data_IF_542721680128
#
_entry.id   IF_542721680128
#
_cell.length_a   1.000
_cell.length_b   1.000
_cell.length_c   1.000
_cell.angle_alpha   90.00
_cell.angle_beta   90.00
_cell.angle_gamma   90.00
#
_symmetry.space_group_name_H-M   'P 1'
#
loop_
_entity.id
_entity.type
_entity.pdbx_description
1 polymer ?
#
# COMPACT_ATOMS: atom_id res chain seq x y z
N UNK A 1 -4.03 7.15 -13.18
CA UNK A 1 -5.15 6.84 -12.44
C UNK A 1 -5.68 8.26 -12.38
N UNK A 2 -6.53 8.41 -11.45
CA UNK A 2 -7.26 9.48 -10.74
C UNK A 2 -6.83 10.34 -9.85
N UNK A 3 -5.16 11.00 -9.66
CA UNK A 3 -4.52 11.29 -8.65
C UNK A 3 -4.21 12.81 -9.11
N UNK A 4 -4.24 13.28 -8.11
CA UNK A 4 -3.87 15.15 -8.90
C UNK A 4 -2.39 14.90 -9.54
N UNK A 5 -2.96 15.98 -10.56
CA UNK A 5 -1.82 16.12 -11.89
C UNK A 5 -1.40 14.90 -12.93
N UNK A 6 -2.54 14.01 -12.62
CA UNK A 6 -2.53 12.58 -13.59
C UNK A 6 -2.67 13.09 -15.22
N UNK A 7 -1.86 12.43 -16.21
CA UNK A 7 -1.82 12.46 -17.79
C UNK A 7 -3.18 11.58 -18.60
N UNK A 8 -3.94 11.53 -17.99
CA UNK A 8 -5.53 10.35 -18.14
C UNK A 8 -5.99 10.96 -19.54
N UNK A 9 -6.05 12.11 -20.11
CA UNK A 9 -6.60 12.71 -21.00
C UNK A 9 -4.91 12.32 -22.59
N UNK A 10 -3.79 12.56 -21.81
CA UNK A 10 -3.09 11.60 -23.26
C UNK A 10 -3.12 10.18 -23.17
N UNK A 11 -3.36 9.57 -22.30
CA UNK A 11 -3.56 7.94 -22.51
C UNK A 11 -4.90 7.59 -23.13
N UNK A 12 -5.86 8.83 -22.81
CA UNK A 12 -6.67 8.59 -23.48
C UNK A 12 -6.86 8.56 -25.41
N UNK A 13 -5.94 8.81 -25.50
CA UNK A 13 -5.42 9.43 -26.93
C UNK A 13 -5.36 7.73 -27.69
N UNK A 14 -4.92 7.36 -26.92
CA UNK A 14 -4.03 5.88 -27.31
C UNK A 14 -2.76 5.71 -27.93
N UNK A 15 -1.79 6.55 -27.55
CA UNK A 15 -0.65 7.06 -28.11
C UNK A 15 0.75 5.40 -28.36
N UNK A 16 0.17 4.32 -27.45
CA UNK A 16 0.86 2.98 -28.08
C UNK A 16 -0.11 2.06 -27.84
N UNK A 17 0.38 1.35 -28.59
CA UNK A 17 -0.48 0.02 -28.86
C UNK A 17 -0.88 -1.07 -27.56
N UNK A 18 0.10 -0.74 -26.37
CA UNK A 18 -0.38 -1.42 -25.20
C UNK A 18 -0.38 -0.64 -24.41
N UNK A 19 -1.50 -0.25 -23.47
CA UNK A 19 -1.64 0.80 -22.30
C UNK A 19 -1.55 0.30 -21.28
N UNK A 20 -0.76 0.54 -19.90
CA UNK A 20 -0.77 -0.63 -19.01
C UNK A 20 -1.00 0.54 -17.46
N UNK A 21 -1.79 -0.31 -16.78
CA UNK A 21 -1.95 0.83 -15.39
C UNK A 21 -1.29 0.33 -14.44
N UNK A 22 -0.42 0.83 -13.36
CA UNK A 22 -0.01 0.37 -12.34
C UNK A 22 0.44 1.28 -11.12
N UNK A 23 0.30 0.72 -9.78
CA UNK A 23 0.73 1.15 -8.83
C UNK A 23 0.12 2.37 -8.34
N UNK A 24 -0.21 3.36 -9.19
CA UNK A 24 -0.10 5.24 -8.47
C UNK A 24 -1.59 5.53 -7.98
N UNK A 25 -2.73 4.76 -8.77
CA UNK A 25 -3.98 4.69 -8.28
C UNK A 25 -4.96 3.86 -7.94
N UNK A 26 -5.24 3.09 -6.69
CA UNK A 26 -5.61 2.22 -6.52
C UNK A 26 -7.45 1.47 -7.15
N UNK A 27 -7.43 1.98 -7.82
CA UNK A 27 -8.50 1.22 -8.80
C UNK A 27 -8.61 1.26 -10.37
N UNK A 28 -9.18 0.94 -10.97
CA UNK A 28 -10.08 0.93 -12.66
C UNK A 28 -9.67 2.26 -13.34
N UNK A 29 -8.98 3.01 -13.86
CA UNK A 29 -9.00 4.18 -14.59
C UNK A 29 -10.38 4.71 -15.26
N UNK A 30 -11.00 3.33 -15.66
CA UNK A 30 -12.38 3.73 -16.25
C UNK A 30 -12.06 3.77 -17.78
N UNK A 31 -11.32 3.97 -18.28
CA UNK A 31 -10.70 4.12 -19.76
C UNK A 31 -10.58 3.04 -20.61
N UNK A 32 -11.13 2.94 -21.59
CA UNK A 32 -11.12 1.83 -22.98
C UNK A 32 -9.58 1.67 -23.09
N UNK A 33 -9.22 2.66 -23.57
CA UNK A 33 -7.78 2.82 -23.91
C UNK A 33 -6.57 2.60 -23.12
N UNK A 34 -7.16 2.40 -21.79
CA UNK A 34 -6.12 1.42 -20.91
C UNK A 34 -5.96 -0.12 -21.06
N UNK A 35 -5.33 -0.64 -21.38
CA UNK A 35 -5.71 -2.39 -21.60
C UNK A 35 -5.01 -3.31 -20.41
N UNK A 36 -4.07 -2.70 -20.04
CA UNK A 36 -4.45 -3.93 -18.72
C UNK A 36 -3.93 -2.50 -17.46
N UNK A 37 -3.87 -3.33 -16.19
CA UNK A 37 -3.75 -3.48 -14.75
C UNK A 37 -2.85 -4.56 -14.42
N UNK A 38 -1.98 -4.35 -13.95
CA UNK A 38 -0.84 -5.05 -12.78
C UNK A 38 -1.49 -5.11 -11.51
N UNK A 39 -1.74 -6.21 -10.72
CA UNK A 39 -2.54 -6.14 -9.27
C UNK A 39 -2.17 -7.91 -9.02
N UNK A 40 -2.54 -8.28 -8.17
CA UNK A 40 -2.34 -9.75 -7.52
C UNK A 40 -3.69 -10.17 -7.15
N UNK A 41 -3.63 -11.79 -6.58
CA UNK A 41 -4.90 -12.25 -6.47
C UNK A 41 -5.69 -11.89 -5.48
N UNK A 42 -4.82 -11.47 -4.43
CA UNK A 42 -5.13 -10.99 -2.56
C UNK A 42 -6.17 -9.35 -3.16
N UNK A 43 -5.22 -8.52 -3.78
CA UNK A 43 -5.44 -7.37 -3.63
C UNK A 43 -7.32 -7.34 -4.93
N UNK A 44 -6.79 -8.05 -5.79
CA UNK A 44 -8.37 -8.46 -6.72
C UNK A 44 -8.45 -9.76 -7.18
N UNK A 45 -9.09 -10.65 -6.28
CA UNK A 45 -9.98 -11.56 -6.79
C UNK A 45 -10.58 -12.30 -7.84
N UNK A 46 -10.03 -13.08 -8.53
CA UNK A 46 -10.82 -13.68 -9.85
C UNK A 46 -12.22 -13.55 -9.67
N UNK A 47 -13.05 -12.93 -10.68
CA UNK A 47 -14.15 -13.13 -10.53
C UNK A 47 -15.09 -11.34 -10.54
N UNK A 48 -15.49 -11.35 -8.92
CA UNK A 48 -16.14 -10.05 -9.14
C UNK A 48 -15.01 -8.88 -8.87
N UNK A 49 -14.08 -9.05 -8.86
CA UNK A 49 -12.97 -7.36 -9.06
C UNK A 49 -12.71 -7.31 -10.69
N UNK A 50 -12.93 -8.59 -11.43
CA UNK A 50 -12.96 -8.44 -13.36
C UNK A 50 -13.88 -7.44 -13.57
N UNK A 51 -15.14 -7.38 -13.08
CA UNK A 51 -16.08 -6.84 -13.42
C UNK A 51 -15.79 -5.51 -12.75
N UNK A 52 -15.46 -4.95 -12.09
CA UNK A 52 -15.11 -3.68 -11.39
C UNK A 52 -14.27 -3.09 -12.13
N UNK A 53 -13.40 -3.44 -12.87
CA UNK A 53 -12.57 -2.67 -14.14
C UNK A 53 -12.55 -2.85 -15.33
N UNK A 54 -12.25 -1.59 -15.89
CA UNK A 54 -12.10 -1.22 -17.74
C UNK A 54 -10.90 -2.05 -17.92
N UNK A 55 -10.11 -2.15 -17.45
CA UNK A 55 -8.56 -2.56 -17.79
C UNK A 55 -8.73 -4.42 -17.67
N UNK A 56 -8.07 -5.09 -18.29
CA UNK A 56 -7.68 -6.42 -17.67
C UNK A 56 -6.60 -6.66 -17.02
N UNK A 57 -7.72 -6.84 -16.07
CA UNK A 57 -6.52 -7.47 -14.55
C UNK A 57 -5.36 -8.59 -15.08
N UNK A 58 -4.18 -7.92 -15.07
CA UNK A 58 -3.33 -8.96 -14.95
C UNK A 58 -2.48 -9.50 -13.47
N UNK A 59 -2.99 -9.95 -12.64
CA UNK A 59 -1.89 -10.70 -11.37
C UNK A 59 -0.94 -11.44 -11.94
N UNK A 60 -0.12 -10.74 -11.10
CA UNK A 60 1.11 -10.85 -10.70
C UNK A 60 1.13 -12.52 -9.52
N UNK A 61 2.13 -13.39 -10.02
CA UNK A 61 2.43 -14.28 -8.86
C UNK A 61 2.29 -14.17 -7.33
N UNK A 62 2.79 -13.21 -6.97
CA UNK A 62 3.16 -13.05 -5.30
C UNK A 62 2.26 -11.76 -5.12
N UNK A 63 2.86 -10.85 -5.41
CA UNK A 63 2.22 -9.59 -4.76
C UNK A 63 2.76 -8.32 -6.23
N UNK A 64 1.37 -7.52 -6.26
CA UNK A 64 1.70 -6.24 -6.91
C UNK A 64 2.49 -5.00 -6.57
N UNK A 65 3.03 -5.14 -5.61
CA UNK A 65 3.82 -4.38 -5.02
C UNK A 65 5.40 -4.99 -4.82
N UNK A 66 6.61 -4.21 -5.27
CA UNK A 66 7.81 -3.91 -4.93
C UNK A 66 7.86 -3.11 -3.83
N UNK A 67 8.88 -3.41 -2.40
CA UNK A 67 9.08 -2.42 -1.88
C UNK A 67 10.61 -2.63 -0.75
N UNK A 68 11.15 -1.14 -1.56
CA UNK A 68 12.75 -1.00 -0.70
C UNK A 68 12.82 -0.24 0.31
N UNK A 69 12.91 -1.11 1.29
CA UNK A 69 12.80 -0.14 2.91
C UNK A 69 14.36 0.47 3.09
N UNK A 70 14.77 1.57 3.79
CA UNK A 70 15.53 2.12 4.16
C UNK A 70 16.11 1.40 5.04
N UNK A 71 17.58 0.75 4.56
CA UNK A 71 18.54 0.13 5.61
C UNK A 71 19.25 0.55 6.57
N UNK A 72 19.29 1.83 6.55
CA UNK A 72 20.15 2.71 7.56
C UNK A 72 19.10 3.02 8.57
N UNK A 73 17.75 3.23 8.76
CA UNK A 73 17.14 3.91 9.85
C UNK A 73 16.97 2.29 10.55
N UNK A 74 17.18 2.41 11.82
CA UNK A 74 17.59 1.07 12.91
C UNK A 74 15.95 1.18 13.22
N UNK A 75 14.80 0.17 13.59
CA UNK A 75 14.25 0.15 13.90
C UNK A 75 14.42 -0.31 15.50
N UNK A 76 13.37 0.58 16.33
CA UNK A 76 13.25 -0.03 18.03
C UNK A 76 12.46 -0.94 17.68
N UNK A 77 13.32 -2.06 18.32
CA UNK A 77 11.80 -3.57 18.32
C UNK A 77 12.13 -3.84 19.65
N UNK A 78 12.95 -3.33 20.59
CA UNK A 78 13.03 -3.66 22.00
C UNK A 78 11.63 -2.26 22.95
N UNK A 79 10.85 -3.13 22.68
CA UNK A 79 9.53 -2.70 23.94
C UNK A 79 9.76 -3.42 25.48
N UNK A 80 10.98 -2.55 25.94
CA UNK A 80 11.19 -2.94 27.08
C UNK A 80 9.85 -2.12 28.25
N UNK A 81 9.28 -3.06 28.56
CA UNK A 81 7.80 -2.09 29.68
C UNK A 81 8.35 -1.11 30.21
N UNK A 82 9.89 -1.47 31.03
CA UNK A 82 10.40 -0.71 31.97
C UNK A 82 10.30 0.92 31.37
N UNK A 83 10.09 1.73 30.09
CA UNK A 83 10.02 2.76 29.62
C UNK A 83 8.85 3.42 29.42
N UNK A 84 7.87 2.38 29.22
CA UNK A 84 6.52 2.49 28.45
C UNK A 84 5.04 1.74 29.43
N UNK A 85 4.68 2.66 30.34
CA UNK A 85 3.58 2.56 30.69
C UNK A 85 2.09 2.38 30.16
N UNK A 86 2.47 2.48 28.43
CA UNK A 86 0.87 2.39 28.07
C UNK A 86 1.71 1.62 26.33
N UNK A 87 0.44 0.79 25.70
CA UNK A 87 0.08 0.78 24.23
C UNK A 87 -0.03 2.09 23.64
N UNK A 88 0.82 2.15 22.28
CA UNK A 88 0.66 3.37 21.42
C UNK A 88 0.01 2.43 20.01
N UNK A 89 -1.17 2.71 19.80
CA UNK A 89 -1.62 2.83 18.81
C UNK A 89 -1.32 3.86 17.26
N UNK A 90 -1.31 3.72 16.34
CA UNK A 90 -0.66 4.62 15.00
C UNK A 90 -1.14 4.25 13.60
N UNK A 91 -1.14 5.65 13.33
CA UNK A 91 -1.49 5.71 11.74
C UNK A 91 -1.18 6.79 11.07
N UNK A 92 -0.07 6.44 10.07
CA UNK A 92 0.78 7.35 9.14
C UNK A 92 -0.21 7.64 8.11
N UNK A 93 -1.58 7.28 7.75
CA UNK A 93 -1.85 7.52 6.46
C UNK A 93 -3.18 9.02 6.14
N UNK A 94 -2.81 8.81 4.97
CA UNK A 94 -3.62 10.22 4.66
C UNK A 94 -4.92 10.67 5.27
N UNK A 95 -5.22 11.51 6.40
CA UNK A 95 -6.51 11.51 7.23
C UNK A 95 -7.82 11.69 6.58
N UNK A 96 -7.86 11.67 5.00
CA UNK A 96 -9.02 11.74 4.08
C UNK A 96 -9.46 10.20 3.93
N UNK A 97 -8.48 9.15 4.66
CA UNK A 97 -8.89 8.25 4.74
C UNK A 97 -9.26 7.64 6.29
N UNK A 98 -9.34 8.33 6.92
CA UNK A 98 -9.24 8.55 8.39
C UNK A 98 -11.52 8.64 7.90
N UNK A 99 -12.01 8.04 7.98
CA UNK A 99 -13.76 8.48 8.08
C UNK A 99 -14.97 8.36 9.63
N UNK A 100 -15.31 9.18 9.62
CA UNK A 100 -16.54 8.70 11.38
C UNK A 100 -16.32 7.39 11.56
N UNK A 101 -16.37 6.71 10.27
CA UNK A 101 -16.81 4.74 10.69
C UNK A 101 -14.91 4.24 11.25
N UNK A 102 -13.90 4.69 10.85
CA UNK A 102 -12.62 4.66 11.70
C UNK A 102 -12.47 5.23 12.66
N UNK A 103 -12.90 7.07 13.28
CA UNK A 103 -12.78 6.94 14.24
C UNK A 103 -13.80 6.52 15.51
N UNK A 104 -14.54 6.06 15.26
CA UNK A 104 -15.68 5.10 16.01
C UNK A 104 -15.00 4.05 16.05
N UNK A 105 -14.62 3.09 15.23
CA UNK A 105 -13.71 2.07 15.05
C UNK A 105 -12.78 1.97 15.80
N UNK A 106 -11.68 3.09 15.85
CA UNK A 106 -10.85 2.87 16.60
C UNK A 106 -10.80 3.28 17.89
N UNK A 107 -11.68 4.65 18.62
CA UNK A 107 -12.40 4.63 19.57
C UNK A 107 -12.33 3.78 20.30
N UNK A 108 -13.31 2.32 20.01
CA UNK A 108 -13.67 1.51 20.39
C UNK A 108 -12.46 0.40 21.14
N UNK A 109 -11.53 0.31 20.44
CA UNK A 109 -10.35 -0.03 20.59
C UNK A 109 -9.33 0.51 21.54
N UNK A 110 -9.31 2.01 21.68
CA UNK A 110 -9.22 2.88 22.98
C UNK A 110 -9.79 2.74 24.32
N UNK A 111 -10.66 2.28 24.14
CA UNK A 111 -12.28 1.78 25.18
C UNK A 111 -11.91 0.66 25.96
N UNK A 112 -11.93 -0.14 25.11
CA UNK A 112 -11.23 -1.60 25.49
C UNK A 112 -9.63 -1.65 25.61
N UNK A 113 -8.51 -0.72 25.81
CA UNK A 113 -7.37 -1.23 26.05
C UNK A 113 -7.47 0.20 27.16
N UNK A 114 -7.53 0.49 28.22
CA UNK A 114 -7.49 1.44 28.93
C UNK A 114 -6.05 2.01 28.83
N UNK A 115 -5.71 3.41 29.34
CA UNK A 115 -4.17 3.70 29.02
C UNK A 115 -3.88 3.98 27.75
N UNK A 116 -4.18 3.66 26.38
CA UNK A 116 -3.35 3.12 24.93
C UNK A 116 -3.81 4.62 24.88
N UNK A 117 -2.97 4.82 24.03
CA UNK A 117 -2.35 6.43 22.92
C UNK A 117 -2.79 6.05 21.13
N UNK A 118 -3.80 7.03 21.04
CA UNK A 118 -3.39 6.76 19.12
C UNK A 118 -2.20 8.26 18.63
N UNK A 119 -1.43 7.41 18.13
CA UNK A 119 -0.52 8.72 17.38
C UNK A 119 -0.86 8.87 16.07
N UNK A 120 -1.61 10.28 15.26
CA UNK A 120 -1.74 10.08 14.47
C UNK A 120 -0.28 11.14 13.37
N UNK A 121 -0.30 10.89 12.19
CA UNK A 121 0.49 11.75 11.23
C UNK A 121 0.16 12.04 10.19
N UNK A 122 -0.21 13.27 9.70
CA UNK A 122 -0.14 13.71 8.32
C UNK A 122 0.05 15.04 8.05
N UNK A 123 0.76 15.40 7.32
CA UNK A 123 0.38 16.90 7.04
C UNK A 123 -0.63 18.10 7.13
N UNK A 124 -2.17 17.45 7.36
CA UNK A 124 -2.77 18.37 7.53
C UNK A 124 -3.46 18.49 8.65
N UNK A 125 -2.35 17.68 9.81
CA UNK A 125 -2.28 18.08 11.34
C UNK A 125 -1.50 19.20 11.84
N UNK A 126 -0.82 19.85 10.94
CA UNK A 126 -0.54 21.37 11.32
C UNK A 126 -1.21 22.33 11.74
N UNK A 127 -2.48 22.32 10.77
CA UNK A 127 -4.16 23.18 11.19
C UNK A 127 -5.12 22.40 11.41
N UNK A 128 -4.97 20.48 11.36
CA UNK A 128 -6.46 20.05 11.55
C UNK A 128 -6.28 19.25 12.81
N UNK A 129 -4.93 19.00 13.82
CA UNK A 129 -5.31 18.74 15.24
C UNK A 129 -6.01 18.46 16.11
N UNK A 130 -6.44 19.91 16.20
CA UNK A 130 -7.84 19.93 17.12
C UNK A 130 -9.03 19.38 16.63
N UNK A 131 -9.31 19.37 15.31
CA UNK A 131 -10.53 19.35 14.24
C UNK A 131 -10.40 17.49 15.31
N UNK A 132 -9.25 16.81 14.86
CA UNK A 132 -9.45 15.21 14.84
C UNK A 132 -9.59 14.90 15.81
N UNK A 133 -8.91 15.31 16.86
CA UNK A 133 -8.91 15.62 18.37
C UNK A 133 -10.53 16.18 19.26
N UNK A 134 -11.11 16.60 18.53
CA UNK A 134 -12.42 16.96 18.94
C UNK A 134 -13.64 15.80 18.32
N UNK A 135 -13.28 14.84 16.95
CA UNK A 135 -13.65 13.82 16.59
C UNK A 135 -13.82 12.67 17.79
N UNK A 136 -12.77 12.19 18.17
CA UNK A 136 -12.22 11.81 19.24
C UNK A 136 -12.97 11.68 20.50
N UNK A 137 -12.85 13.09 21.23
CA UNK A 137 -13.41 13.80 22.21
C UNK A 137 -15.19 13.19 21.77
N UNK A 138 -15.49 13.27 20.42
CA UNK A 138 -17.07 13.05 20.42
C UNK A 138 -17.25 11.52 20.99
N UNK A 139 -16.39 10.58 20.59
CA UNK A 139 -16.97 9.08 21.01
C UNK A 139 -16.16 8.91 22.29
N UNK A 140 -16.13 9.50 23.52
CA UNK A 140 -15.52 9.60 24.50
C UNK A 140 -14.18 9.60 24.77
N UNK A 141 -13.26 9.57 24.15
CA UNK A 141 -11.59 9.80 24.20
C UNK A 141 -11.37 11.20 24.70
N UNK A 142 -10.58 11.16 25.43
CA UNK A 142 -9.84 12.37 25.87
C UNK A 142 -8.52 12.78 25.73
N UNK A 143 -8.35 14.10 25.05
CA UNK A 143 -7.65 14.47 24.28
C UNK A 143 -5.87 14.51 24.30
N UNK A 144 -5.51 13.89 25.64
CA UNK A 144 -3.92 13.94 25.89
C UNK A 144 -4.02 12.41 25.54
N UNK A 145 -4.91 11.27 24.82
CA UNK A 145 -4.47 10.42 24.64
C UNK A 145 -4.67 9.84 22.99
N UNK A 146 -4.51 11.38 22.15
CA UNK A 146 -4.27 11.76 20.45
C UNK A 146 -3.61 12.85 20.45
N UNK A 147 -2.17 11.96 20.02
CA UNK A 147 -0.81 12.31 19.75
C UNK A 147 -0.86 12.92 18.31
N UNK A 148 -0.49 13.98 18.08
CA UNK A 148 -1.05 14.26 16.52
C UNK A 148 0.37 15.36 15.80
N UNK A 149 1.17 14.99 14.92
CA UNK A 149 2.04 14.92 14.11
C UNK A 149 1.79 15.65 12.67
N UNK A 150 2.60 16.25 12.38
CA UNK A 150 1.63 16.99 11.21
C UNK A 150 3.20 16.47 10.43
N UNK A 151 3.97 17.49 9.46
CA UNK A 151 5.35 17.56 8.26
C UNK A 151 6.38 17.24 9.44
N UNK A 152 6.98 16.49 9.12
CA UNK A 152 8.38 16.12 9.59
C UNK A 152 9.76 16.51 8.73
N UNK A 153 10.92 17.42 8.96
CA UNK A 153 11.81 18.00 8.22
C UNK A 153 12.12 17.10 7.11
N UNK A 154 12.31 15.89 7.41
CA UNK A 154 12.53 14.35 6.75
C UNK A 154 12.29 13.08 6.85
N UNK A 155 12.77 12.02 5.63
CA UNK A 155 12.45 10.52 5.75
C UNK A 155 12.55 10.01 6.65
N UNK A 156 13.97 10.45 7.32
CA UNK A 156 14.55 10.08 8.53
C UNK A 156 13.76 10.37 9.98
N UNK A 157 13.52 10.99 10.06
CA UNK A 157 12.41 11.48 11.24
C UNK A 157 11.06 11.30 10.94
N UNK A 158 10.34 11.17 10.07
CA UNK A 158 9.20 10.37 10.05
C UNK A 158 9.67 8.93 9.96
N UNK A 159 10.32 8.04 9.60
CA UNK A 159 10.52 6.33 9.82
C UNK A 159 10.96 6.41 11.46
N UNK A 160 11.67 7.49 11.84
CA UNK A 160 12.30 6.79 13.50
C UNK A 160 10.65 7.67 14.19
N UNK A 161 10.09 8.29 13.91
CA UNK A 161 8.33 8.00 14.58
C UNK A 161 7.79 6.83 15.01
N UNK A 162 7.63 6.09 13.59
CA UNK A 162 7.38 5.04 13.77
C UNK A 162 8.31 3.59 14.73
N UNK A 163 8.87 4.24 15.52
CA UNK A 163 9.10 3.69 16.94
C UNK A 163 8.48 4.09 18.10
N UNK A 164 7.51 4.77 18.03
CA UNK A 164 6.93 5.60 19.20
C UNK A 164 5.51 4.67 19.08
N UNK A 165 5.66 4.25 18.25
CA UNK A 165 4.00 3.03 17.99
C UNK A 165 4.11 1.19 18.15
N UNK A 166 3.49 1.15 18.82
CA UNK A 166 3.44 -0.14 19.15
C UNK A 166 2.71 -0.97 18.04
N UNK A 167 1.93 -0.67 17.28
CA UNK A 167 0.53 -1.49 16.75
C UNK A 167 0.37 -0.41 15.50
N UNK A 168 0.44 -0.77 14.28
CA UNK A 168 -0.32 0.32 13.15
C UNK A 168 -1.83 -0.24 13.11
N UNK A 169 -2.42 0.96 12.86
CA UNK A 169 -4.31 0.77 12.53
C UNK A 169 -4.34 1.40 11.21
N UNK A 170 -4.58 0.29 9.91
CA UNK A 170 -4.74 0.51 8.90
C UNK A 170 -6.14 1.13 8.51
N UNK A 171 -6.64 2.34 8.10
CA UNK A 171 -7.63 2.87 8.06
C UNK A 171 -8.49 2.34 6.92
N UNK A 172 -9.82 2.00 6.94
CA UNK A 172 -10.64 1.77 5.66
C UNK A 172 -11.60 2.43 5.32
N UNK A 173 -12.40 2.07 4.26
CA UNK A 173 -12.49 1.08 3.63
C UNK A 173 -11.41 1.44 2.10
N UNK A 174 -10.30 1.97 2.69
CA UNK A 174 -9.16 2.74 1.95
C UNK A 174 -7.77 2.31 2.57
N UNK A 175 -6.92 1.72 2.36
CA UNK A 175 -5.88 0.86 3.00
C UNK A 175 -5.02 2.02 2.47
N UNK A 176 -3.89 1.54 3.82
CA UNK A 176 -2.59 2.39 3.67
C UNK A 176 -1.37 1.50 2.40
N UNK A 177 -0.59 1.64 2.14
CA UNK A 177 0.05 0.77 0.46
C UNK A 177 1.69 1.37 1.58
N UNK A 178 2.52 2.40 1.07
CA UNK A 178 3.77 2.93 1.64
C UNK A 178 3.59 2.87 2.55
N UNK A 179 2.65 3.73 3.59
CA UNK A 179 2.78 3.76 5.30
C UNK A 179 2.89 2.24 6.34
N UNK A 180 1.57 1.49 5.26
CA UNK A 180 1.86 -0.32 5.94
C UNK A 180 3.05 -0.62 6.06
N UNK A 181 3.56 -0.40 4.80
CA UNK A 181 5.30 -0.73 3.98
C UNK A 181 5.98 -0.45 5.54
N UNK A 182 6.02 1.07 5.83
CA UNK A 182 7.15 1.32 6.33
C UNK A 182 6.81 1.52 7.72
N UNK A 183 5.56 1.43 8.20
CA UNK A 183 4.69 0.65 9.76
C UNK A 183 5.64 -0.91 9.63
N UNK A 184 5.53 -1.95 8.76
CA UNK A 184 6.48 -3.12 8.85
C UNK A 184 7.48 -3.04 9.49
N UNK A 185 8.01 -2.08 8.23
CA UNK A 185 9.39 -1.98 8.38
C UNK A 185 10.76 -1.50 9.35
N UNK A 186 9.37 -0.99 9.61
CA UNK A 186 10.05 -0.47 11.34
C UNK A 186 9.70 -0.98 12.21
N UNK A 187 9.02 -1.85 12.00
CA UNK A 187 8.59 -3.01 13.00
C UNK A 187 7.47 -3.13 13.78
N UNK A 188 6.63 -2.27 13.34
CA UNK A 188 5.11 -2.08 14.00
C UNK A 188 4.56 -2.89 13.18
N UNK A 189 3.78 -3.96 13.60
CA UNK A 189 2.74 -4.73 13.14
C UNK A 189 1.97 -3.69 12.97
N UNK A 190 0.63 -4.32 11.29
CA UNK A 190 -0.11 -3.31 11.32
C UNK A 190 -1.40 -4.64 11.65
N UNK A 191 -2.58 -4.26 11.30
CA UNK A 191 -3.95 -4.69 11.39
C UNK A 191 -4.89 -3.87 10.74
N UNK A 192 -5.18 -4.74 9.44
CA UNK A 192 -5.84 -4.57 8.30
C UNK A 192 -7.30 -5.13 8.31
N UNK A 193 -8.34 -4.12 7.46
CA UNK A 193 -9.61 -4.68 7.21
C UNK A 193 -9.67 -5.02 6.25
N UNK A 194 -10.14 -6.50 5.80
CA UNK A 194 -10.24 -6.88 4.59
C UNK A 194 -11.30 -6.40 3.86
N UNK A 195 -11.24 -5.45 2.42
CA UNK A 195 -12.26 -4.63 1.66
C UNK A 195 -12.71 -5.59 0.71
N UNK A 196 -14.12 -5.31 0.02
CA UNK A 196 -14.64 -5.52 -1.44
C UNK A 196 -13.96 -5.14 -2.38
N UNK A 197 -13.01 -3.68 -2.37
CA UNK A 197 -12.23 -3.81 -3.80
C UNK A 197 -10.61 -3.47 -3.45
N UNK A 198 -9.95 -3.24 -4.70
CA UNK A 198 -8.40 -3.14 -5.06
C UNK A 198 -7.68 -2.15 -3.36
N UNK A 199 -8.51 -1.03 -3.47
CA UNK A 199 -8.13 0.21 -2.27
C UNK A 199 -8.46 -0.69 -0.69
N UNK A 200 -9.31 -1.45 -1.05
CA UNK A 200 -9.73 -1.77 0.57
C UNK A 200 -8.86 -3.32 0.74
N UNK A 201 -8.22 -3.66 -0.01
CA UNK A 201 -7.67 -5.15 -0.30
C UNK A 201 -5.90 -5.42 -0.15
N UNK A 202 -5.60 -3.51 -0.66
CA UNK A 202 -3.94 -3.75 -0.32
C UNK A 202 -2.84 -3.66 0.87
N UNK A 203 -3.63 -4.07 2.02
CA UNK A 203 -3.55 -4.06 3.55
C UNK A 203 -3.17 -6.01 3.23
N UNK A 204 -4.12 -6.60 3.08
CA UNK A 204 -4.44 -7.69 2.86
C UNK A 204 -3.16 -8.37 1.92
N UNK A 205 -2.64 -7.47 0.97
CA UNK A 205 -1.86 -8.72 -0.18
C UNK A 205 -0.39 -8.11 0.40
N UNK A 206 -0.29 -7.05 1.09
CA UNK A 206 1.22 -6.80 1.86
C UNK A 206 1.26 -7.91 2.64
N UNK A 207 0.31 -7.89 3.68
CA UNK A 207 0.58 -8.79 5.17
C UNK A 207 0.56 -10.39 4.66
N UNK A 208 -0.16 -10.55 3.16
CA UNK A 208 0.06 -12.29 3.16
C UNK A 208 1.73 -12.23 2.38
N UNK A 209 1.98 -11.35 2.13
CA UNK A 209 3.08 -11.76 0.91
C UNK A 209 4.74 -11.78 2.53
N UNK A 210 3.86 -11.17 3.61
CA UNK A 210 5.38 -11.78 4.63
C UNK A 210 4.70 -12.37 5.49
N UNK A 211 3.60 -13.36 5.51
CA UNK A 211 3.18 -14.36 5.51
C UNK A 211 2.28 -14.21 7.53
N UNK A 212 2.15 -12.68 7.63
CA UNK A 212 0.96 -12.17 8.13
C UNK A 212 -0.33 -12.42 8.63
N UNK A 213 -1.21 -13.18 8.00
CA UNK A 213 -2.44 -13.42 7.39
C UNK A 213 -3.36 -13.43 9.03
N UNK A 214 -2.47 -13.44 9.92
CA UNK A 214 -3.69 -13.07 11.34
C UNK A 214 -3.88 -12.16 11.41
N UNK A 215 -3.45 -10.68 10.75
CA UNK A 215 -3.35 -9.35 11.18
C UNK A 215 -3.89 -8.92 9.62
N UNK A 216 -5.00 -9.81 9.88
CA UNK A 216 -6.03 -9.04 8.07
C UNK A 216 -7.37 -9.54 8.97
N UNK A 217 -8.31 -8.79 9.19
CA UNK A 217 -9.37 -9.06 10.07
C UNK A 217 -10.58 -8.55 9.01
N UNK A 218 -11.29 -9.66 8.87
CA UNK A 218 -12.50 -10.35 7.69
C UNK A 218 -13.95 -9.13 7.89
N UNK A 219 -14.19 -9.01 9.39
CA UNK A 219 -15.08 -7.56 9.87
C UNK A 219 -14.67 -6.83 10.67
N UNK A 220 -15.23 -5.46 11.18
CA UNK A 220 -15.04 -4.67 11.72
C UNK A 220 -14.64 -5.13 13.53
N UNK A 221 -15.76 -5.83 14.00
CA UNK A 221 -15.51 -6.51 14.90
C UNK A 221 -13.91 -7.52 15.03
N UNK A 222 -13.83 -8.10 14.42
CA UNK A 222 -13.06 -8.96 14.14
C UNK A 222 -11.46 -8.31 14.05
N UNK A 223 -11.70 -6.61 13.30
CA UNK A 223 -10.49 -5.74 13.31
C UNK A 223 -10.24 -5.23 14.87
N UNK A 224 -11.21 -5.02 15.44
CA UNK A 224 -11.53 -4.66 16.96
C UNK A 224 -10.97 -5.45 17.99
N UNK A 225 -11.20 -7.03 17.65
CA UNK A 225 -10.53 -7.98 18.70
C UNK A 225 -9.37 -8.48 18.23
N UNK A 226 -8.81 -8.26 16.86
CA UNK A 226 -7.26 -8.37 16.85
C UNK A 226 -6.56 -7.64 17.47
N UNK A 227 -6.72 -5.68 17.37
CA UNK A 227 -5.83 -4.79 18.47
C UNK A 227 -6.04 -5.05 19.71
N UNK A 228 -7.15 -5.59 20.15
CA UNK A 228 -6.72 -5.89 21.65
C UNK A 228 -6.16 -6.68 21.87
N UNK A 229 -6.19 -8.46 21.09
CA UNK A 229 -5.78 -8.99 21.57
C UNK A 229 -4.19 -8.88 21.23
N UNK A 230 -3.98 -8.25 20.57
CA UNK A 230 -2.43 -7.90 20.50
C UNK A 230 -1.68 -7.09 21.22
N UNK A 231 -2.66 -5.67 22.06
CA UNK A 231 -2.36 -5.13 22.68
C UNK A 231 -2.04 -5.57 24.06
N UNK A 232 -3.04 -6.88 24.58
CA UNK A 232 -3.15 -7.42 25.79
C UNK A 232 -1.81 -8.82 25.94
N UNK A 233 -0.51 -9.27 24.35
CA UNK A 233 -0.62 -9.80 24.44
C UNK A 233 0.87 -9.83 24.57
N UNK A 234 1.89 -8.85 25.19
CA UNK A 234 3.12 -8.39 25.36
C UNK A 234 3.80 -9.43 24.38
N UNK A 235 4.29 -10.20 24.62
CA UNK A 235 5.36 -11.73 24.63
C UNK A 235 5.21 -11.26 22.86
N UNK A 236 4.30 -11.94 22.54
CA UNK A 236 3.63 -12.12 21.07
C UNK A 236 3.95 -10.90 20.24
N UNK A 237 3.47 -9.27 20.76
CA UNK A 237 4.22 -8.38 20.24
C UNK A 237 5.07 -7.89 19.94
N UNK A 238 6.25 -7.97 20.64
CA UNK A 238 7.59 -8.25 20.80
C UNK A 238 8.40 -8.96 20.30
N UNK A 239 7.81 -10.40 20.10
CA UNK A 239 8.53 -12.10 19.38
C UNK A 239 7.77 -11.06 17.40
N UNK A 240 7.00 -10.70 17.56
CA UNK A 240 6.38 -10.41 16.19
C UNK A 240 7.08 -9.45 16.08
N UNK A 241 7.31 -7.65 16.39
CA UNK A 241 8.28 -7.01 16.22
C UNK A 241 9.64 -7.06 15.99
N UNK A 242 10.17 -8.09 16.58
CA UNK A 242 12.09 -8.27 16.30
C UNK A 242 11.79 -9.13 14.66
N UNK A 243 11.09 -9.66 14.06
CA UNK A 243 11.57 -10.66 13.39
C UNK A 243 10.40 -9.97 12.34
N UNK A 244 9.67 -8.80 12.12
CA UNK A 244 9.30 -8.01 10.93
C UNK A 244 9.74 -8.08 10.16
N UNK A 245 11.09 -7.24 10.30
CA UNK A 245 12.31 -6.45 9.23
C UNK A 245 13.09 -7.81 8.62
N UNK A 246 13.61 -8.78 9.26
CA UNK A 246 13.74 -9.89 8.41
C UNK A 246 12.46 -10.62 7.19
N UNK A 247 11.78 -10.80 8.13
CA UNK A 247 10.15 -11.55 7.26
C UNK A 247 10.25 -10.34 6.02
N UNK A 248 9.94 -9.41 6.39
CA UNK A 248 10.09 -8.02 5.03
C UNK A 248 11.26 -8.65 3.66
N UNK A 249 12.65 -8.23 3.88
CA UNK A 249 13.60 -9.05 3.66
C UNK A 249 13.93 -10.10 2.58
N UNK A 250 12.78 -10.85 3.92
CA UNK A 250 13.31 -12.39 2.86
C UNK A 250 11.68 -12.67 2.40
N UNK A 251 10.77 -11.83 2.33
CA UNK A 251 9.72 -12.40 1.62
C UNK A 251 9.49 -11.64 -0.08
N UNK A 252 8.59 -12.40 -0.50
CA UNK A 252 8.86 -11.45 -2.25
C UNK A 252 7.83 -10.40 -2.96
N UNK A 253 7.93 -9.40 -1.22
CA UNK A 253 7.60 -8.28 -1.29
C UNK A 253 8.80 -7.31 -1.52
N UNK A 254 9.88 -7.68 -0.82
CA UNK A 254 11.36 -7.00 -1.07
C UNK A 254 12.26 -7.97 -1.78
N UNK A 255 11.74 -8.39 -2.97
CA UNK A 255 12.44 -9.07 -4.29
C UNK A 255 12.38 -8.76 -5.55
N UNK A 256 13.08 -7.36 -5.29
CA UNK A 256 13.10 -6.44 -6.26
C UNK A 256 13.27 -7.39 -7.92
N UNK A 257 14.59 -8.32 -7.86
CA UNK A 257 14.89 -9.13 -8.97
C UNK A 257 13.56 -10.05 -9.38
N UNK A 258 13.33 -10.46 -8.71
CA UNK A 258 12.27 -11.55 -9.33
C UNK A 258 11.06 -11.00 -9.49
N UNK A 259 10.28 -9.68 -8.82
CA UNK A 259 9.26 -9.06 -9.33
C UNK A 259 9.86 -8.39 -10.59
N UNK A 260 10.91 -7.96 -11.06
CA UNK A 260 11.24 -7.37 -12.20
C UNK A 260 11.18 -8.44 -13.46
N UNK A 261 11.62 -10.12 -12.96
CA UNK A 261 11.11 -10.37 -14.10
C UNK A 261 9.78 -11.14 -13.92
N UNK A 262 9.13 -10.92 -13.32
CA UNK A 262 7.51 -11.34 -13.45
C UNK A 262 7.20 -10.01 -14.17
N UNK A 263 7.24 -8.88 -13.92
CA UNK A 263 6.87 -7.44 -14.63
C UNK A 263 7.33 -7.73 -16.07
N UNK A 264 8.44 -8.22 -16.41
CA UNK A 264 9.26 -8.74 -17.99
C UNK A 264 8.42 -9.29 -18.72
N UNK A 265 8.03 -10.97 -17.98
CA UNK A 265 7.38 -11.49 -18.43
C UNK A 265 6.22 -11.46 -19.10
N UNK A 266 5.47 -10.76 -18.03
CA UNK A 266 4.21 -9.58 -18.27
C UNK A 266 4.16 -8.90 -19.15
N UNK A 267 5.39 -8.32 -19.83
CA UNK A 267 5.24 -7.12 -20.78
C UNK A 267 5.19 -7.78 -22.20
N UNK A 268 6.32 -9.31 -22.07
CA UNK A 268 6.42 -10.25 -23.16
C UNK A 268 4.66 -11.14 -23.66
N UNK A 269 4.45 -11.32 -22.46
CA UNK A 269 3.20 -12.43 -22.45
C UNK A 269 1.45 -11.26 -23.10
N UNK A 270 1.38 -9.77 -23.16
CA UNK A 270 1.23 -8.62 -23.52
C UNK A 270 1.39 -8.71 -24.57
N UNK A 271 3.10 -8.29 -25.56
CA UNK A 271 3.44 -8.17 -26.64
C UNK A 271 3.24 -9.50 -27.61
N UNK A 272 3.24 -10.65 -26.89
CA UNK A 272 3.01 -12.12 -28.05
C UNK A 272 1.49 -11.76 -28.19
N UNK A 273 0.78 -11.57 -27.15
CA UNK A 273 -1.07 -11.54 -27.70
C UNK A 273 -1.53 -10.78 -28.75
N UNK A 274 -0.81 -9.15 -28.48
CA UNK A 274 -1.64 -8.43 -29.34
C UNK A 274 -0.42 -8.63 -30.76
N UNK A 275 0.84 -9.02 -31.00
CA UNK A 275 1.00 -9.04 -32.08
C UNK A 275 0.39 -10.62 -32.83
N UNK A 276 0.38 -11.01 -32.17
CA UNK A 276 -0.72 -12.95 -32.83
C UNK A 276 -1.70 -12.24 -33.29
N UNK A 277 -2.82 -11.62 -32.18
CA UNK A 277 -4.01 -11.14 -32.69
C UNK A 277 -4.28 -10.38 -34.03
N UNK A 278 -3.17 -9.29 -34.38
CA UNK A 278 -2.56 -8.63 -35.21
C UNK A 278 -2.49 -9.50 -36.78
N UNK A 279 -2.25 -10.75 -36.11
CA UNK A 279 -1.25 -11.34 -37.38
C UNK A 279 -2.73 -12.18 -38.12
N UNK A 280 -3.95 -12.79 -37.29
CA UNK A 280 -5.11 -13.48 -36.91
C UNK A 280 -5.80 -12.66 -37.79
N UNK A 281 -6.01 -11.31 -37.57
CA UNK A 281 -7.17 -9.89 -38.24
C UNK A 281 -6.22 -9.22 -39.74
N UNK A 282 -5.38 -9.72 -39.89
CA UNK A 282 -4.39 -9.17 -40.85
C UNK A 282 -4.81 -10.46 -42.38
N UNK A 283 -5.06 -11.63 -41.34
CA UNK A 283 -5.38 -12.79 -42.35
C UNK A 283 -6.63 -12.88 -42.75
N UNK A 284 -7.45 -12.15 -42.11
CA UNK A 284 -8.85 -12.19 -41.99
C UNK A 284 -9.30 -10.91 -42.77
N UNK A 285 -8.39 -9.88 -42.79
CA UNK A 285 -8.92 -8.47 -43.73
C UNK A 285 -7.39 -8.14 -44.57
N UNK A 286 -7.53 -9.02 -46.13
CA UNK A 286 -6.89 -8.43 -47.33
C UNK A 286 -7.17 -7.09 -47.74
N UNK A 287 -6.01 -5.81 -47.00
CA UNK A 287 -5.96 -4.89 -47.15
C UNK A 287 -5.61 -3.82 -46.47
N UNK A 288 -4.11 -4.05 -46.18
CA UNK A 288 -3.65 -2.71 -45.18
C UNK A 288 -2.19 -2.94 -45.60
N UNK A 289 -1.44 -1.81 -45.84
CA UNK A 289 0.13 -1.53 -46.33
C UNK A 289 1.15 -2.09 -45.48
N UNK A 290 2.52 -2.58 -45.49
CA UNK A 290 3.40 -3.05 -44.91
C UNK A 290 3.95 -1.94 -44.49
N UNK A 291 3.76 -1.76 -43.03
CA UNK A 291 4.59 -0.85 -41.89
C UNK A 291 6.38 -1.78 -41.59
N UNK A 292 7.21 -1.26 -42.13
CA UNK A 292 8.30 -1.56 -42.05
C UNK A 292 8.83 -1.71 -40.86
N UNK A 293 9.60 -2.99 -40.06
CA UNK A 293 10.49 -3.34 -38.86
C UNK A 293 10.96 -1.75 -38.15
N UNK A 294 10.34 -1.46 -36.97
CA UNK A 294 11.06 -0.43 -36.54
C UNK A 294 11.90 -1.46 -35.18
N UNK A 295 13.28 -1.99 -35.47
CA UNK A 295 14.26 -2.21 -34.73
C UNK A 295 14.64 -0.85 -33.70
N UNK A 296 14.01 -1.43 -32.72
CA UNK A 296 14.21 -0.29 -31.36
C UNK A 296 14.41 -1.37 -30.49
N UNK A 297 15.32 -2.14 -29.97
CA UNK A 297 15.75 -2.38 -29.06
C UNK A 297 17.71 -2.55 -29.40
N UNK A 298 18.66 -1.65 -29.38
CA UNK A 298 20.26 -1.79 -29.05
C UNK A 298 20.28 0.05 -29.36
N UNK A 299 20.80 0.09 -27.66
CA UNK A 299 21.21 1.32 -27.71
C UNK A 299 20.75 2.75 -27.24
N UNK A 300 20.28 2.56 -25.51
CA UNK A 300 20.60 3.89 -24.97
C UNK A 300 21.04 2.96 -23.32
N UNK A 301 22.16 2.83 -22.95
CA UNK A 301 22.54 2.82 -21.48
C UNK A 301 23.70 3.28 -21.61
N UNK A 302 24.34 4.34 -22.02
CA UNK A 302 25.28 4.82 -21.65
C UNK A 302 25.46 6.00 -20.87
N UNK A 303 26.21 6.08 -19.64
CA UNK A 303 25.91 7.58 -18.75
C UNK A 303 25.80 8.34 -18.58
N UNK A 304 25.12 8.66 -17.98
CA UNK A 304 24.90 10.87 -17.64
C UNK A 304 24.93 10.41 -16.27
N UNK A 305 26.07 11.08 -15.69
CA UNK A 305 26.54 11.76 -14.60
C UNK A 305 25.45 12.43 -14.45
N UNK A 306 24.83 12.75 -12.93
CA UNK A 306 23.55 14.07 -13.20
C UNK A 306 24.78 14.91 -11.73
N UNK A 307 25.09 15.99 -12.42
CA UNK A 307 25.64 17.09 -11.60
C UNK A 307 24.11 17.52 -11.30
N UNK A 308 23.87 17.76 -9.97
CA UNK A 308 22.71 18.25 -9.58
C UNK A 308 23.00 20.34 -9.20
N UNK A 309 22.08 20.93 -9.51
CA UNK A 309 22.38 22.47 -9.15
C UNK A 309 21.43 22.53 -8.13
N UNK A 310 22.00 23.42 -7.00
CA UNK A 310 22.26 24.73 -5.88
C UNK A 310 20.97 24.66 -5.61
#
# INVERSE_FOLDING_TARGET
GHTAKNRLLVFSQKPAPIQVTWLGYPNTTGLSAIDYRFTDFIADPIGKADELHSEKLLRLPNSFLCYKGNETIVANVNLQKKDKQHITFGSFNNLLKVTPEVIKTWSKILHAVPESHLLLKDFRLEDNARHYKTLFRSEGITEDRIECHGRLPNMTDHLKLYNKIDIGLDPFPYNGTTTTCEALWMGVPVISLLGNNHAGRVGASILNSIGLNNFIAEDINNYIELAIKMANNENLLVKIRQNLRKRMQTSSLCDGANFAKDIEKAYQDMWYKHTNNYQLNKLDNKSYPEIKSINCFSTAYKDTKMDGPR
#
